data_IF_222046245467
#
_entry.id   IF_222046245467
#
_cell.length_a   1.000
_cell.length_b   1.000
_cell.length_c   1.000
_cell.angle_alpha   90.00
_cell.angle_beta   90.00
_cell.angle_gamma   90.00
#
_symmetry.space_group_name_H-M   'P 1'
#
loop_
_entity.id
_entity.type
_entity.pdbx_description
1 polymer ?
#
# COMPACT_ATOMS: atom_id res chain seq x y z
N UNK A 1 -7.78 -46.88 12.08
CA UNK A 1 -7.82 -45.62 12.84
C UNK A 1 -6.81 -44.14 12.59
N UNK A 2 -5.75 -44.91 11.48
CA UNK A 2 -4.59 -43.85 11.38
C UNK A 2 -5.19 -42.60 10.38
N UNK A 3 -6.32 -43.18 9.47
CA UNK A 3 -6.87 -42.25 8.95
C UNK A 3 -7.85 -40.96 9.15
N UNK A 4 -8.24 -41.41 10.08
CA UNK A 4 -8.92 -40.07 10.80
C UNK A 4 -8.35 -39.16 11.75
N UNK A 5 -7.65 -39.54 11.96
CA UNK A 5 -6.20 -38.71 12.61
C UNK A 5 -5.52 -37.43 11.58
N UNK A 6 -5.42 -38.27 10.17
CA UNK A 6 -4.57 -37.60 9.23
C UNK A 6 -6.21 -36.40 8.97
N UNK A 7 -6.94 -36.67 8.28
CA UNK A 7 -8.37 -35.75 7.97
C UNK A 7 -8.22 -34.80 9.37
N UNK A 8 -8.41 -34.86 10.44
CA UNK A 8 -8.59 -33.66 11.34
C UNK A 8 -7.07 -33.12 11.37
N UNK A 9 -6.29 -33.55 11.09
CA UNK A 9 -5.10 -32.75 10.47
C UNK A 9 -5.08 -31.45 9.50
N UNK A 10 -5.24 -32.19 8.52
CA UNK A 10 -5.72 -31.50 7.34
C UNK A 10 -6.69 -30.62 7.30
N UNK A 11 -7.84 -30.72 8.39
CA UNK A 11 -8.83 -29.68 8.17
C UNK A 11 -8.26 -28.40 9.43
N UNK A 12 -7.17 -29.00 10.53
CA UNK A 12 -6.69 -27.62 11.29
C UNK A 12 -5.92 -26.63 10.87
N UNK A 13 -5.39 -27.07 9.47
CA UNK A 13 -4.25 -26.77 9.01
C UNK A 13 -4.35 -25.64 7.90
N UNK A 14 -6.01 -25.97 7.22
CA UNK A 14 -6.93 -25.39 6.16
C UNK A 14 -7.55 -24.11 7.03
N UNK A 15 -8.26 -24.69 8.24
CA UNK A 15 -8.66 -23.82 9.16
C UNK A 15 -7.84 -22.50 9.58
N UNK A 16 -6.83 -22.97 10.03
CA UNK A 16 -5.74 -22.11 10.48
C UNK A 16 -5.09 -21.14 9.44
N UNK A 17 -5.33 -21.90 8.28
CA UNK A 17 -4.50 -21.36 7.06
C UNK A 17 -5.46 -19.99 6.45
N UNK A 18 -7.13 -20.29 6.64
CA UNK A 18 -7.78 -19.19 6.00
C UNK A 18 -7.86 -18.13 7.21
N UNK A 19 -7.63 -18.36 8.66
CA UNK A 19 -7.60 -17.40 9.44
C UNK A 19 -6.86 -16.02 9.32
N UNK A 20 -5.70 -16.84 9.49
CA UNK A 20 -4.41 -16.42 9.03
C UNK A 20 -4.55 -15.31 7.67
N UNK A 21 -5.39 -15.73 6.93
CA UNK A 21 -5.33 -15.54 5.23
C UNK A 21 -6.48 -14.00 5.92
N UNK A 22 -7.26 -14.31 6.28
CA UNK A 22 -8.33 -13.16 6.95
C UNK A 22 -7.62 -11.97 7.79
N UNK A 23 -7.15 -12.30 9.01
CA UNK A 23 -6.18 -11.37 9.27
C UNK A 23 -5.56 -10.55 8.83
N UNK A 24 -4.60 -11.30 7.64
CA UNK A 24 -3.68 -10.46 7.12
C UNK A 24 -4.35 -9.36 6.08
N UNK A 25 -5.80 -9.86 5.37
CA UNK A 25 -6.19 -9.08 4.37
C UNK A 25 -6.64 -8.02 5.28
N UNK A 26 -7.05 -7.53 6.48
CA UNK A 26 -7.84 -6.83 7.54
C UNK A 26 -6.58 -5.54 7.36
N UNK A 27 -5.37 -6.33 7.81
CA UNK A 27 -4.37 -5.17 8.26
C UNK A 27 -3.97 -4.76 7.35
N UNK A 28 -3.91 -5.67 5.68
CA UNK A 28 -3.30 -4.94 4.83
C UNK A 28 -4.56 -3.65 4.41
N UNK A 29 -5.94 -4.49 4.50
CA UNK A 29 -6.98 -3.21 3.64
C UNK A 29 -7.15 -1.41 4.49
N UNK A 30 -6.80 -2.13 5.84
CA UNK A 30 -6.91 -0.88 6.62
C UNK A 30 -5.59 -0.01 6.24
N UNK A 31 -4.34 -0.39 6.18
CA UNK A 31 -2.91 0.64 5.66
C UNK A 31 -3.36 0.95 4.50
N UNK A 32 -3.75 0.69 3.17
CA UNK A 32 -4.58 1.02 2.02
C UNK A 32 -5.47 2.18 2.45
N UNK A 33 -6.40 2.30 3.27
CA UNK A 33 -7.33 3.28 3.76
C UNK A 33 -6.34 4.16 3.90
N UNK A 34 -5.12 3.93 5.19
CA UNK A 34 -4.70 5.03 5.56
C UNK A 34 -3.97 5.74 4.31
N UNK A 35 -3.47 5.07 3.34
CA UNK A 35 -2.49 5.52 2.61
C UNK A 35 -3.87 6.58 1.22
N UNK A 36 -4.92 5.77 0.89
CA UNK A 36 -5.71 6.87 0.13
C UNK A 36 -5.91 8.29 0.79
N UNK A 37 -6.05 8.21 2.51
CA UNK A 37 -6.60 9.24 2.77
C UNK A 37 -5.25 10.62 3.00
N UNK A 38 -4.33 10.08 2.74
CA UNK A 38 -3.06 10.85 3.05
C UNK A 38 -2.54 10.83 1.57
N UNK A 39 -3.17 10.25 0.42
CA UNK A 39 -2.98 11.18 -0.95
C UNK A 39 -4.15 11.74 -1.10
N UNK A 40 -5.44 12.03 -0.83
CA UNK A 40 -6.32 12.46 -1.46
C UNK A 40 -6.10 13.56 -0.36
N UNK A 41 -5.58 14.11 0.95
CA UNK A 41 -5.26 15.20 1.22
C UNK A 41 -4.04 15.99 0.96
N UNK A 42 -3.06 15.14 1.06
CA UNK A 42 -1.50 15.84 0.82
C UNK A 42 -1.09 15.76 -0.82
N UNK A 43 -2.10 14.85 -1.29
CA UNK A 43 -1.85 14.64 -3.33
C UNK A 43 -1.62 16.14 -3.79
N UNK A 44 -0.65 16.23 -5.46
CA UNK A 44 -0.96 17.28 -5.86
C UNK A 44 -1.71 17.02 -6.73
N UNK A 45 -2.66 17.97 -7.06
CA UNK A 45 -3.22 17.96 -8.05
C UNK A 45 -2.37 18.16 -9.95
N UNK A 46 -2.56 17.32 -10.79
CA UNK A 46 -1.90 17.17 -12.13
C UNK A 46 -2.66 18.71 -12.71
N UNK A 47 -1.54 19.65 -13.45
CA UNK A 47 -1.60 20.88 -14.04
C UNK A 47 -2.39 20.41 -15.34
N UNK A 48 -2.93 19.39 -15.64
CA UNK A 48 -2.97 18.93 -16.89
C UNK A 48 -4.57 18.76 -17.38
N UNK A 49 -5.43 17.84 -15.93
CA UNK A 49 -6.56 17.77 -15.74
C UNK A 49 -7.40 17.40 -14.61
N UNK A 50 -6.32 18.64 -13.54
CA UNK A 50 -6.95 18.57 -11.82
C UNK A 50 -7.07 17.17 -11.87
N UNK A 51 -6.75 16.13 -11.73
CA UNK A 51 -6.98 14.54 -11.51
C UNK A 51 -5.76 14.55 -10.67
N UNK A 52 -5.64 13.70 -9.46
CA UNK A 52 -4.72 13.29 -8.36
C UNK A 52 -3.96 12.48 -8.58
N UNK A 53 -2.24 13.29 -8.50
CA UNK A 53 -1.58 12.84 -8.43
C UNK A 53 -0.69 12.13 -7.68
N UNK A 54 -0.40 10.91 -8.09
CA UNK A 54 0.57 9.91 -6.65
C UNK A 54 1.36 10.13 -6.99
N UNK A 55 2.55 10.05 -6.26
CA UNK A 55 4.25 10.24 -6.29
C UNK A 55 4.84 8.40 -6.98
N UNK A 56 5.76 8.84 -7.61
CA UNK A 56 6.39 7.53 -8.45
C UNK A 56 7.61 6.94 -7.53
N UNK A 57 7.09 5.61 -6.82
CA UNK A 57 7.94 4.87 -5.82
C UNK A 57 9.23 5.61 -5.74
N UNK A 58 9.76 5.14 -6.78
CA UNK A 58 11.30 4.72 -6.95
C UNK A 58 11.91 6.32 -7.08
N UNK A 59 11.22 7.15 -7.64
CA UNK A 59 12.07 8.57 -7.15
C UNK A 59 11.61 9.80 -6.03
N UNK A 60 11.90 10.58 -5.66
CA UNK A 60 11.85 11.60 -4.48
C UNK A 60 10.59 12.44 -4.89
N UNK A 61 10.66 12.87 -6.10
CA UNK A 61 9.99 14.20 -6.19
C UNK A 61 9.12 13.79 -7.53
N UNK A 62 9.63 12.74 -8.30
CA UNK A 62 7.76 12.28 -9.26
C UNK A 62 6.61 11.89 -9.08
N UNK A 63 6.15 12.62 -9.48
CA UNK A 63 3.87 12.35 -9.73
C UNK A 63 3.52 11.63 -10.81
N UNK A 64 2.71 10.78 -10.94
CA UNK A 64 1.95 10.54 -11.97
C UNK A 64 0.28 10.71 -11.68
N UNK A 65 -0.29 10.89 -12.44
CA UNK A 65 -1.53 11.54 -12.44
C UNK A 65 -2.19 10.20 -12.44
N UNK A 66 -3.46 10.20 -12.01
CA UNK A 66 -4.22 8.66 -11.91
C UNK A 66 -5.51 8.78 -13.21
N UNK A 67 -5.72 9.90 -13.52
CA UNK A 67 -6.70 10.32 -14.46
C UNK A 67 -6.17 10.85 -15.96
N UNK A 68 -5.00 11.14 -16.33
CA UNK A 68 -4.23 11.55 -17.47
C UNK A 68 -3.00 10.77 -17.61
N UNK A 69 -2.25 9.85 -16.61
CA UNK A 69 -0.96 9.74 -16.84
C UNK A 69 0.02 10.52 -17.05
N UNK A 70 0.12 11.83 -16.73
CA UNK A 70 1.17 12.77 -17.32
C UNK A 70 1.56 12.50 -15.89
N UNK A 71 3.17 12.55 -15.77
CA UNK A 71 4.05 12.63 -14.78
C UNK A 71 4.83 14.05 -14.52
N UNK A 72 4.36 14.08 -13.81
CA UNK A 72 5.54 15.50 -13.42
C UNK A 72 6.06 15.55 -11.82
N UNK A 73 6.89 16.58 -11.84
CA UNK A 73 8.33 16.44 -10.95
C UNK A 73 7.50 17.31 -9.64
N UNK A 74 7.60 17.73 -8.15
CA UNK A 74 7.51 18.47 -7.34
C UNK A 74 8.53 18.44 -6.10
N UNK A 75 9.56 19.70 -6.07
CA UNK A 75 10.55 19.86 -5.13
C UNK A 75 10.37 20.11 -4.03
N UNK A 76 8.89 20.61 -3.86
CA UNK A 76 8.07 21.15 -2.55
C UNK A 76 7.53 20.25 -2.04
N UNK A 77 6.67 19.59 -2.30
CA UNK A 77 5.76 18.12 -2.07
C UNK A 77 6.08 16.71 -1.90
N UNK A 78 6.93 16.11 -0.85
CA UNK A 78 7.63 14.61 -0.61
C UNK A 78 6.26 13.82 0.44
N UNK A 79 5.44 13.59 -0.20
CA UNK A 79 3.83 12.37 0.35
C UNK A 79 4.86 11.80 1.11
N UNK A 80 6.17 10.40 -0.07
CA UNK A 80 6.35 9.67 0.01
C UNK A 80 6.95 9.95 1.64
N UNK A 81 7.67 10.62 1.97
CA UNK A 81 8.15 10.61 3.62
C UNK A 81 7.04 10.78 4.66
N UNK A 82 5.80 11.39 4.25
CA UNK A 82 4.84 11.38 5.08
C UNK A 82 4.16 9.95 5.55
N UNK A 83 3.61 9.07 4.31
CA UNK A 83 3.89 8.04 4.36
C UNK A 83 4.52 7.03 4.92
N UNK A 84 5.84 6.70 4.53
CA UNK A 84 6.56 6.32 5.42
C UNK A 84 6.88 6.31 7.02
N UNK A 85 6.78 8.27 7.60
CA UNK A 85 6.56 8.12 8.85
C UNK A 85 5.79 7.17 9.49
N UNK A 86 4.09 7.18 8.70
CA UNK A 86 2.97 7.14 9.30
C UNK A 86 3.22 5.14 9.52
N UNK A 87 4.26 4.48 9.05
CA UNK A 87 4.45 3.05 8.65
C UNK A 87 5.17 2.52 9.37
N UNK A 88 6.31 3.56 9.61
CA UNK A 88 7.78 3.81 10.56
C UNK A 88 7.98 4.65 11.70
N UNK A 89 7.19 3.38 12.51
CA UNK A 89 7.58 3.87 13.87
C UNK A 89 8.71 4.47 14.86
N UNK A 90 9.52 5.61 14.31
CA UNK A 90 10.91 5.83 14.53
C UNK A 90 11.75 4.92 13.73
N UNK A 91 13.22 5.74 13.51
CA UNK A 91 13.86 4.84 12.35
C UNK A 91 15.10 3.82 13.45
N UNK A 92 14.56 2.43 13.50
CA UNK A 92 15.48 1.29 14.38
C UNK A 92 15.58 0.40 13.17
N UNK A 93 15.03 0.00 12.03
CA UNK A 93 14.91 -0.92 10.83
C UNK A 93 14.57 -0.72 9.30
N UNK A 94 15.14 0.66 8.68
CA UNK A 94 15.12 0.67 7.63
C UNK A 94 14.72 0.01 6.28
N UNK A 95 15.37 -1.14 6.27
CA UNK A 95 15.44 -1.72 5.16
C UNK A 95 14.43 -3.26 5.23
N UNK A 96 13.32 -3.03 6.23
CA UNK A 96 12.40 -4.39 6.35
C UNK A 96 10.91 -3.82 6.08
N UNK A 97 10.64 -2.78 6.39
CA UNK A 97 9.25 -1.63 6.22
C UNK A 97 9.26 -1.27 5.08
N UNK A 98 10.21 -0.55 4.37
CA UNK A 98 10.05 -0.15 2.79
C UNK A 98 9.39 -1.39 2.22
N UNK A 99 9.34 -2.53 1.77
CA UNK A 99 8.71 -3.12 1.06
C UNK A 99 7.83 -3.64 1.20
N UNK A 100 7.24 -3.47 2.58
CA UNK A 100 5.60 -3.67 3.20
C UNK A 100 5.21 -1.94 2.54
N UNK A 101 5.54 -0.70 3.00
CA UNK A 101 4.79 0.28 2.29
C UNK A 101 4.73 0.76 1.24
N UNK A 102 5.87 -0.06 0.27
CA UNK A 102 6.17 -0.34 -1.45
C UNK A 102 4.85 -0.97 -1.52
N UNK A 103 4.75 -2.36 -1.08
CA UNK A 103 3.52 -2.92 -1.63
C UNK A 103 2.30 -2.38 -1.50
N UNK A 104 1.87 -1.87 -0.14
CA UNK A 104 0.38 -1.20 0.04
C UNK A 104 0.67 0.09 -1.15
N UNK A 105 1.23 0.88 -1.20
CA UNK A 105 1.46 2.02 -1.91
C UNK A 105 1.36 1.83 -3.32
N UNK A 106 1.90 0.86 -3.55
CA UNK A 106 1.79 0.66 -5.22
C UNK A 106 0.69 -0.15 -5.80
N UNK A 107 -0.30 -0.98 -4.66
CA UNK A 107 -1.86 -1.38 -4.63
C UNK A 107 -2.55 -0.54 -4.38
N UNK A 108 -2.26 0.65 -3.97
CA UNK A 108 -3.57 1.99 -3.77
C UNK A 108 -3.28 2.65 -4.83
N UNK A 109 -2.38 3.01 -5.77
CA UNK A 109 -1.87 3.88 -6.75
C UNK A 109 -2.78 3.26 -7.67
N UNK A 110 -2.73 1.75 -8.15
CA UNK A 110 -3.04 0.52 -9.31
C UNK A 110 -4.48 0.64 -9.42
N UNK A 111 -5.03 1.04 -7.85
CA UNK A 111 -6.72 1.14 -7.90
C UNK A 111 -6.78 2.48 -8.25
N UNK A 112 -6.16 3.20 -8.06
CA UNK A 112 -6.72 4.71 -8.26
C UNK A 112 -6.70 4.72 -9.78
N UNK A 113 -5.75 4.43 -10.21
CA UNK A 113 -5.59 4.37 -12.36
C UNK A 113 -6.62 3.83 -12.86
N UNK A 114 -7.53 2.90 -12.08
CA UNK A 114 -8.52 2.04 -13.29
C UNK A 114 -9.74 3.07 -13.15
N UNK A 115 -10.01 3.62 -12.43
CA UNK A 115 -11.25 4.82 -11.89
C UNK A 115 -11.98 5.77 -13.46
#
# INVERSE_FOLDING_TARGET
MLRKLRDTALKAVEFVGDKYVEGHEKEVNARKSIVRDLLEREGLSCKECSGLGIPIYTTENKYRCVKCDHQFASTNHNIRTLILQHFEGRPRNRHKNESSAVAIYSSVASSMSKG
#
